data_IF_856135189406
#
_entry.id   IF_856135189406
#
_cell.length_a   1.000
_cell.length_b   1.000
_cell.length_c   1.000
_cell.angle_alpha   90.00
_cell.angle_beta   90.00
_cell.angle_gamma   90.00
#
_symmetry.space_group_name_H-M   'P 1'
#
loop_
_entity.id
_entity.type
_entity.pdbx_description
1 polymer ?
#
# COMPACT_ATOMS: atom_id res chain seq x y z
N UNK A 1 -3.19 55.49 17.32
CA UNK A 1 -4.01 54.62 16.90
C UNK A 1 -3.25 53.16 16.05
N UNK A 2 -2.60 54.22 14.73
CA UNK A 2 -1.91 52.82 14.24
C UNK A 2 -0.67 52.23 14.57
N UNK A 3 -0.12 53.23 14.91
CA UNK A 3 1.29 52.66 15.23
C UNK A 3 1.32 51.73 16.85
N UNK A 4 0.23 51.97 17.70
CA UNK A 4 0.12 50.85 18.61
C UNK A 4 -0.35 49.50 18.01
N UNK A 5 -1.11 49.42 16.74
CA UNK A 5 -1.15 48.16 16.10
C UNK A 5 -0.62 47.66 15.59
N UNK A 6 0.61 48.12 14.48
CA UNK A 6 1.83 47.33 13.93
C UNK A 6 3.10 47.26 15.47
N UNK A 7 3.00 47.90 16.31
CA UNK A 7 3.86 47.22 17.21
C UNK A 7 3.24 45.52 18.11
N UNK A 8 2.08 45.54 18.08
CA UNK A 8 1.08 44.14 18.38
C UNK A 8 1.10 43.60 17.51
N UNK A 9 1.31 43.90 16.16
CA UNK A 9 1.38 42.68 15.25
C UNK A 9 2.67 42.04 14.93
N UNK A 10 3.73 43.18 15.46
CA UNK A 10 5.10 42.54 15.08
C UNK A 10 5.15 42.00 16.53
N UNK A 11 5.26 42.36 17.70
CA UNK A 11 5.26 41.22 18.59
C UNK A 11 4.13 40.11 18.84
N UNK A 12 3.59 39.82 18.19
CA UNK A 12 2.56 38.73 17.75
C UNK A 12 3.41 37.64 17.06
N UNK A 13 4.20 38.36 15.68
CA UNK A 13 4.51 37.80 14.80
C UNK A 13 6.32 37.03 15.46
N UNK A 14 6.91 38.21 16.52
CA UNK A 14 7.51 37.38 17.12
C UNK A 14 7.55 36.57 18.18
N UNK A 15 6.29 36.68 19.27
CA UNK A 15 5.52 35.49 20.13
C UNK A 15 5.40 33.63 18.61
N UNK A 16 4.67 34.40 17.75
CA UNK A 16 4.49 33.22 16.96
C UNK A 16 5.55 32.58 16.38
N UNK A 17 6.43 32.90 16.08
CA UNK A 17 8.12 32.81 15.28
C UNK A 17 9.02 32.22 16.76
N UNK A 18 8.35 32.56 17.55
CA UNK A 18 9.49 31.97 19.08
C UNK A 18 8.48 30.75 19.51
N UNK A 19 7.56 30.36 19.39
CA UNK A 19 6.74 29.43 19.67
C UNK A 19 7.02 28.20 18.69
N UNK A 20 7.25 28.46 17.54
CA UNK A 20 7.50 27.38 16.54
C UNK A 20 9.29 27.11 16.57
N UNK A 21 9.98 27.39 17.22
CA UNK A 21 11.43 27.54 18.04
C UNK A 21 11.30 26.66 18.84
N UNK A 22 10.69 26.77 20.01
CA UNK A 22 10.90 25.66 20.77
C UNK A 22 10.11 24.33 20.39
N UNK A 23 9.42 23.79 19.72
CA UNK A 23 8.81 22.35 19.55
C UNK A 23 10.21 22.07 18.80
N UNK A 24 10.86 22.50 17.95
CA UNK A 24 11.95 22.01 17.22
C UNK A 24 13.10 21.33 17.64
N UNK A 25 13.54 22.45 18.70
CA UNK A 25 14.44 22.10 20.06
C UNK A 25 14.19 21.07 20.84
N UNK A 26 12.80 20.46 20.98
CA UNK A 26 12.11 19.79 22.16
C UNK A 26 12.35 18.14 21.44
N UNK A 27 12.06 17.96 20.50
CA UNK A 27 11.95 16.55 19.86
C UNK A 27 13.56 16.28 19.63
N UNK A 28 14.66 17.38 19.38
CA UNK A 28 15.71 16.38 19.47
C UNK A 28 16.38 16.19 20.70
N UNK A 29 15.76 17.39 21.96
CA UNK A 29 16.33 16.80 23.73
C UNK A 29 16.45 15.33 23.66
N UNK A 30 15.45 14.70 23.59
CA UNK A 30 15.10 13.53 23.94
C UNK A 30 15.89 12.39 22.49
N UNK A 31 16.46 12.68 22.32
CA UNK A 31 16.75 11.73 20.72
C UNK A 31 18.36 12.18 20.76
N UNK A 32 19.45 13.35 20.81
CA UNK A 32 20.43 13.42 20.22
C UNK A 32 21.25 14.38 21.23
N UNK A 33 22.62 13.69 21.49
CA UNK A 33 23.83 14.98 22.39
C UNK A 33 23.95 16.72 21.82
N UNK A 34 24.00 16.73 21.89
CA UNK A 34 23.89 18.72 21.69
C UNK A 34 25.10 18.56 20.63
N UNK A 35 26.07 17.50 20.83
CA UNK A 35 27.50 17.81 19.65
C UNK A 35 27.01 16.38 18.44
N UNK A 36 25.93 16.17 18.80
CA UNK A 36 25.57 15.06 17.66
C UNK A 36 24.11 15.70 17.02
N UNK A 37 24.01 17.38 17.05
CA UNK A 37 22.71 17.85 16.41
C UNK A 37 23.41 19.00 15.48
N UNK A 38 23.07 18.81 14.10
CA UNK A 38 23.34 19.76 13.27
C UNK A 38 22.35 20.83 13.25
N UNK A 39 22.66 21.99 13.34
CA UNK A 39 21.84 23.08 13.86
C UNK A 39 21.48 23.92 12.10
N UNK A 40 22.35 23.90 11.60
CA UNK A 40 22.17 24.13 10.46
C UNK A 40 20.92 23.85 9.66
N UNK A 41 20.01 24.43 8.58
CA UNK A 41 18.87 23.75 8.25
C UNK A 41 19.78 23.24 6.40
N UNK A 42 20.28 24.27 5.76
CA UNK A 42 20.91 24.20 4.47
C UNK A 42 22.07 23.50 4.43
N UNK A 43 21.90 22.64 3.45
CA UNK A 43 23.69 21.99 3.48
C UNK A 43 24.46 22.67 2.48
N UNK A 44 25.71 23.12 2.75
CA UNK A 44 26.47 23.70 1.44
C UNK A 44 28.02 23.38 2.14
N UNK A 45 28.71 23.33 1.05
CA UNK A 45 30.62 23.51 1.69
C UNK A 45 31.25 23.74 2.79
N UNK A 46 30.16 25.22 3.40
CA UNK A 46 30.39 25.58 4.59
C UNK A 46 30.27 25.11 6.05
N UNK A 47 28.72 24.73 5.62
CA UNK A 47 27.73 24.35 6.58
C UNK A 47 27.96 23.13 7.01
N UNK A 48 28.48 22.11 5.90
CA UNK A 48 29.07 20.54 6.54
C UNK A 48 29.92 20.64 7.25
N UNK A 49 30.59 21.33 7.24
CA UNK A 49 32.05 21.87 8.00
C UNK A 49 31.68 21.65 9.50
N UNK A 50 30.68 21.44 9.61
CA UNK A 50 29.79 21.86 11.14
C UNK A 50 29.18 20.32 11.31
N UNK A 51 28.76 19.40 10.41
CA UNK A 51 28.25 18.34 10.47
C UNK A 51 29.06 17.43 11.61
N UNK A 52 28.16 16.76 12.07
CA UNK A 52 28.76 15.66 13.22
C UNK A 52 29.49 14.33 12.87
N UNK A 53 30.35 14.18 11.94
CA UNK A 53 30.82 13.38 10.98
C UNK A 53 30.94 12.01 12.65
N UNK A 54 31.14 12.25 13.98
CA UNK A 54 32.01 10.91 14.39
C UNK A 54 30.76 10.63 15.02
N UNK A 55 29.39 11.18 14.80
CA UNK A 55 28.38 10.53 15.52
C UNK A 55 27.54 9.49 14.64
N UNK A 56 27.01 8.58 15.50
CA UNK A 56 26.15 7.52 14.80
C UNK A 56 24.52 7.81 14.88
N UNK A 57 23.96 8.38 15.75
CA UNK A 57 22.83 8.93 15.71
C UNK A 57 22.75 10.94 15.56
N UNK A 58 22.51 11.49 14.84
CA UNK A 58 22.15 12.90 14.39
C UNK A 58 20.86 13.37 14.31
N UNK A 59 20.80 14.56 14.58
CA UNK A 59 19.63 15.20 15.32
C UNK A 59 19.81 16.53 14.12
N UNK A 60 19.10 16.44 12.69
CA UNK A 60 19.12 17.54 11.82
C UNK A 60 17.82 17.90 11.08
N UNK A 61 17.68 18.94 10.83
CA UNK A 61 16.60 19.31 9.65
C UNK A 61 17.77 19.80 8.46
N UNK A 62 17.41 18.88 7.35
CA UNK A 62 18.57 18.81 6.27
C UNK A 62 17.64 19.49 5.02
N UNK A 63 18.11 20.68 4.38
CA UNK A 63 17.73 20.96 2.76
C UNK A 63 19.08 21.07 1.79
N UNK A 64 19.26 20.14 1.27
CA UNK A 64 20.06 19.84 -0.17
C UNK A 64 19.15 20.58 -1.41
N UNK A 65 19.62 21.30 -1.94
CA UNK A 65 19.08 22.13 -2.95
C UNK A 65 20.08 22.76 -4.20
N UNK A 66 19.35 23.47 -5.17
CA UNK A 66 20.22 23.64 -6.13
C UNK A 66 21.15 25.09 -5.76
N UNK A 67 20.78 25.41 -4.96
CA UNK A 67 21.87 26.54 -4.28
C UNK A 67 23.06 25.55 -3.21
N UNK A 68 23.35 24.40 -3.45
CA UNK A 68 23.71 23.64 -2.20
C UNK A 68 24.88 23.05 -3.57
N UNK A 69 26.54 23.64 -3.04
CA UNK A 69 27.77 23.71 -3.72
C UNK A 69 28.47 22.48 -2.76
N UNK A 70 27.82 21.55 -2.51
CA UNK A 70 28.48 20.06 -2.33
C UNK A 70 28.53 19.46 -3.60
N UNK A 71 29.74 18.65 -3.04
CA UNK A 71 29.70 17.02 -4.24
C UNK A 71 29.03 15.96 -3.63
N UNK A 72 28.63 14.97 -4.03
CA UNK A 72 28.62 13.73 -3.39
C UNK A 72 29.17 13.01 -2.83
N UNK A 73 30.60 13.01 -2.72
CA UNK A 73 31.88 12.75 -2.17
C UNK A 73 31.89 13.21 -0.91
N UNK A 74 31.92 14.52 -0.64
CA UNK A 74 31.50 15.29 0.65
C UNK A 74 30.63 14.36 1.49
N UNK A 75 28.82 14.62 1.02
CA UNK A 75 27.91 13.71 1.40
C UNK A 75 28.19 13.00 1.58
N UNK A 76 28.42 11.70 1.38
CA UNK A 76 29.42 10.44 1.61
C UNK A 76 30.36 10.51 2.87
N UNK A 77 31.15 11.53 2.80
CA UNK A 77 32.16 11.20 3.92
C UNK A 77 31.44 11.76 5.22
N UNK A 78 30.27 12.90 5.38
CA UNK A 78 30.25 13.28 6.53
C UNK A 78 28.93 12.41 7.02
N UNK A 79 28.32 11.75 6.07
CA UNK A 79 27.29 10.86 6.72
C UNK A 79 27.38 9.16 7.09
N UNK A 80 28.91 9.05 6.18
CA UNK A 80 29.21 8.07 6.84
C UNK A 80 28.90 6.96 7.97
N UNK A 81 29.05 7.74 9.30
CA UNK A 81 29.14 6.77 10.85
C UNK A 81 27.52 6.91 10.59
N UNK A 82 26.71 7.42 10.41
CA UNK A 82 25.33 7.98 10.55
C UNK A 82 24.36 6.42 10.57
N UNK A 83 23.83 6.05 11.53
CA UNK A 83 22.74 5.26 11.39
C UNK A 83 21.75 5.40 11.61
N UNK A 84 21.21 6.32 12.26
CA UNK A 84 20.26 6.94 13.13
C UNK A 84 19.70 8.81 12.75
N UNK A 85 18.98 9.17 12.06
CA UNK A 85 18.66 9.95 11.71
C UNK A 85 17.22 10.71 12.46
N UNK A 86 17.25 12.03 13.04
CA UNK A 86 16.06 12.18 13.74
C UNK A 86 15.87 13.64 13.19
N UNK A 87 14.66 14.25 12.44
CA UNK A 87 14.42 15.65 11.61
C UNK A 87 13.64 15.33 10.37
N UNK A 88 14.73 15.82 9.97
CA UNK A 88 13.13 15.77 8.45
C UNK A 88 14.91 16.08 7.23
N UNK A 89 14.07 15.30 6.02
CA UNK A 89 15.73 15.56 4.86
C UNK A 89 14.34 16.20 3.49
N UNK A 90 15.06 17.19 3.23
CA UNK A 90 14.47 17.99 1.71
C UNK A 90 15.68 17.82 0.42
N UNK A 91 15.23 17.19 -0.24
CA UNK A 91 16.12 17.25 -1.67
C UNK A 91 15.43 17.79 -2.60
N UNK A 92 16.47 18.93 -3.34
CA UNK A 92 15.07 19.50 -4.21
C UNK A 92 15.85 20.37 -5.51
N UNK A 93 15.60 19.80 -6.66
CA UNK A 93 16.13 20.62 -7.66
C UNK A 93 17.78 20.70 -7.78
N UNK A 94 18.39 19.40 -7.78
CA UNK A 94 19.75 18.98 -7.55
C UNK A 94 19.86 18.25 -8.82
N UNK A 95 21.26 18.08 -8.76
CA UNK A 95 21.95 17.48 -10.02
C UNK A 95 22.58 15.79 -9.42
N UNK A 96 21.83 15.53 -8.42
CA UNK A 96 22.06 14.05 -7.73
C UNK A 96 21.47 13.05 -8.70
N UNK A 97 22.11 12.10 -8.76
CA UNK A 97 21.82 10.68 -9.76
C UNK A 97 20.97 9.66 -8.86
N UNK A 98 21.56 9.89 -7.26
CA UNK A 98 21.52 8.79 -6.03
C UNK A 98 21.14 9.49 -5.29
N UNK A 99 20.67 8.77 -4.00
CA UNK A 99 21.05 9.50 -2.58
C UNK A 99 21.53 8.65 -1.46
N UNK A 100 22.64 7.50 -2.04
CA UNK A 100 23.64 6.55 -1.62
C UNK A 100 24.83 7.29 -0.70
N UNK A 101 24.55 8.72 -0.29
CA UNK A 101 24.81 9.49 0.67
C UNK A 101 24.44 9.04 2.37
N UNK A 102 23.14 8.27 2.02
CA UNK A 102 22.68 8.16 3.62
C UNK A 102 22.60 6.47 3.28
N UNK A 103 23.12 5.90 2.24
CA UNK A 103 23.41 4.31 2.31
C UNK A 103 23.27 3.59 3.66
N UNK A 104 24.12 4.64 4.55
CA UNK A 104 24.35 3.38 5.72
C UNK A 104 23.22 3.83 7.08
N UNK A 105 22.22 4.32 6.63
CA UNK A 105 21.34 5.00 7.32
C UNK A 105 20.49 4.01 7.26
N UNK A 106 19.89 3.47 8.89
CA UNK A 106 19.07 2.33 9.30
C UNK A 106 17.67 3.01 9.20
N UNK A 107 17.71 4.28 10.27
CA UNK A 107 16.70 4.44 11.00
C UNK A 107 16.14 5.68 10.62
N UNK A 108 15.36 6.63 10.31
CA UNK A 108 14.79 7.87 10.10
C UNK A 108 13.47 8.27 10.78
N UNK A 109 13.31 8.84 11.78
CA UNK A 109 12.44 9.44 12.47
C UNK A 109 12.38 11.00 12.37
N UNK A 110 10.80 11.34 11.94
CA UNK A 110 10.35 12.93 11.59
C UNK A 110 9.83 13.28 12.59
N UNK A 111 9.46 14.26 12.77
CA UNK A 111 8.40 14.91 13.56
C UNK A 111 7.33 15.24 12.96
N UNK A 112 6.65 16.33 13.04
CA UNK A 112 4.63 16.04 12.60
C UNK A 112 4.82 16.28 10.98
N UNK A 113 5.36 17.51 10.57
CA UNK A 113 4.67 18.48 9.31
C UNK A 113 5.44 18.43 7.75
N UNK A 114 6.94 17.31 8.00
CA UNK A 114 7.43 17.38 6.69
C UNK A 114 8.63 16.66 6.32
N UNK A 115 8.47 15.49 5.96
CA UNK A 115 9.74 14.24 5.99
C UNK A 115 10.15 13.85 4.40
N UNK A 116 11.21 12.83 5.15
CA UNK A 116 11.77 12.81 3.63
C UNK A 116 11.13 12.76 2.11
N UNK A 117 11.36 14.31 1.89
CA UNK A 117 11.18 14.63 0.55
C UNK A 117 12.03 14.71 -0.29
N UNK A 118 11.92 14.01 -1.72
CA UNK A 118 12.21 14.60 -3.08
C UNK A 118 11.39 14.84 -4.01
N UNK A 119 12.08 16.28 -4.39
CA UNK A 119 11.18 17.28 -5.48
C UNK A 119 11.93 17.53 -6.87
N UNK A 120 11.46 17.54 -7.56
CA UNK A 120 11.98 18.26 -9.02
C UNK A 120 13.73 18.28 -9.16
N UNK A 121 14.34 16.35 -9.42
CA UNK A 121 15.22 16.59 -9.26
C UNK A 121 15.47 15.49 -10.30
N UNK A 122 15.64 16.27 -11.65
CA UNK A 122 15.70 15.45 -13.17
C UNK A 122 16.28 14.62 -13.32
N UNK A 123 17.72 14.72 -12.56
CA UNK A 123 18.88 13.10 -12.76
C UNK A 123 18.51 12.05 -11.57
N UNK A 124 17.61 12.15 -11.07
CA UNK A 124 17.37 11.08 -10.03
C UNK A 124 17.00 9.93 -10.37
N UNK A 125 17.71 8.71 -10.52
CA UNK A 125 17.58 7.33 -10.88
C UNK A 125 17.20 6.24 -9.77
N UNK A 126 17.68 6.43 -8.54
CA UNK A 126 17.27 6.11 -7.62
C UNK A 126 17.12 6.97 -6.52
N UNK A 127 16.67 6.11 -4.98
CA UNK A 127 17.27 6.62 -3.46
C UNK A 127 18.26 5.73 -3.26
N UNK A 128 18.76 4.58 -3.21
CA UNK A 128 19.44 3.89 -2.56
C UNK A 128 19.86 3.82 -1.33
N UNK A 129 19.34 4.22 -0.86
CA UNK A 129 18.93 3.66 0.96
C UNK A 129 19.19 2.06 1.65
N UNK A 130 20.10 1.48 0.62
CA UNK A 130 20.09 -0.16 1.33
C UNK A 130 19.75 -0.87 2.49
N UNK A 131 20.42 0.10 3.78
CA UNK A 131 20.05 -0.10 4.84
C UNK A 131 19.34 0.46 5.61
N UNK A 132 18.24 0.94 5.11
CA UNK A 132 17.05 1.66 5.57
C UNK A 132 15.96 0.75 5.83
N UNK A 133 15.61 0.34 7.02
CA UNK A 133 14.94 -0.27 8.14
C UNK A 133 13.46 0.05 8.30
N UNK A 134 13.57 0.91 9.05
CA UNK A 134 12.20 1.54 9.79
C UNK A 134 12.39 3.03 9.70
N UNK A 135 10.79 3.38 9.63
CA UNK A 135 10.42 4.94 9.30
C UNK A 135 9.31 5.62 10.19
N UNK A 136 9.54 6.81 11.01
CA UNK A 136 8.33 7.23 11.19
C UNK A 136 7.65 8.26 9.87
N UNK A 137 8.32 9.00 9.24
CA UNK A 137 8.37 9.79 8.25
C UNK A 137 7.41 9.37 6.93
N UNK A 138 6.85 9.54 6.80
CA UNK A 138 6.15 10.03 5.77
C UNK A 138 7.27 9.85 4.43
N UNK A 139 7.21 9.15 2.92
CA UNK A 139 8.25 9.60 2.19
C UNK A 139 7.62 10.17 0.90
N UNK A 140 8.00 11.40 0.26
CA UNK A 140 7.24 11.85 -0.67
C UNK A 140 8.41 12.30 -1.72
N UNK A 141 8.63 11.10 -3.07
CA UNK A 141 8.95 11.66 -4.24
C UNK A 141 8.02 12.16 -5.43
N UNK A 142 8.39 13.57 -5.60
CA UNK A 142 7.63 14.09 -6.72
C UNK A 142 8.33 14.86 -7.71
N UNK A 143 7.82 14.83 -8.94
CA UNK A 143 8.45 15.36 -10.20
C UNK A 143 9.46 14.83 -10.41
N UNK A 144 9.80 13.42 -10.45
CA UNK A 144 11.36 12.47 -10.26
C UNK A 144 10.75 11.83 -11.96
N UNK A 145 11.24 12.23 -12.94
CA UNK A 145 11.25 12.05 -14.57
C UNK A 145 12.00 10.70 -14.82
N UNK A 146 13.33 10.93 -14.20
CA UNK A 146 13.99 9.49 -14.67
C UNK A 146 14.24 8.38 -13.37
N UNK A 147 13.42 8.57 -12.35
CA UNK A 147 13.39 7.69 -11.40
C UNK A 147 13.09 6.07 -11.87
N UNK A 148 13.94 5.23 -11.62
CA UNK A 148 14.10 3.33 -12.75
C UNK A 148 13.89 2.46 -11.02
N UNK A 149 14.42 2.76 -10.14
CA UNK A 149 14.42 2.44 -8.63
C UNK A 149 14.32 2.62 -7.67
N UNK A 150 13.25 2.48 -6.45
CA UNK A 150 13.37 2.80 -5.22
C UNK A 150 15.05 2.47 -4.54
N UNK A 151 15.48 0.81 -4.56
CA UNK A 151 16.50 0.57 -4.04
C UNK A 151 16.56 0.64 -2.40
N UNK A 152 15.18 0.32 -1.62
CA UNK A 152 15.42 -0.23 -0.26
C UNK A 152 15.32 -1.18 -0.03
N UNK A 153 15.81 -2.16 0.10
CA UNK A 153 15.02 -4.01 0.32
C UNK A 153 14.94 -4.07 1.43
N UNK A 154 15.33 -3.24 2.58
CA UNK A 154 15.60 -3.18 4.09
C UNK A 154 14.18 -2.79 4.99
N UNK A 155 13.44 -2.16 3.94
CA UNK A 155 12.63 -0.91 4.51
C UNK A 155 10.88 -1.87 4.80
N UNK A 156 10.77 -2.32 6.11
CA UNK A 156 9.80 -2.95 6.46
C UNK A 156 9.23 -2.25 7.07
N UNK A 157 9.22 -1.24 8.31
CA UNK A 157 8.67 -1.01 9.38
C UNK A 157 8.03 0.42 9.32
N UNK A 158 7.04 0.87 8.95
CA UNK A 158 6.32 1.78 8.76
C UNK A 158 5.29 2.30 9.87
N UNK A 159 5.62 3.24 10.34
CA UNK A 159 4.73 3.82 11.32
C UNK A 159 4.38 5.29 11.32
N UNK A 160 3.55 5.47 12.24
CA UNK A 160 3.55 7.39 11.93
C UNK A 160 2.94 7.90 13.66
N UNK A 161 3.65 8.96 14.00
CA UNK A 161 3.44 9.61 15.16
C UNK A 161 1.97 10.37 14.91
N UNK A 162 1.76 10.57 13.41
CA UNK A 162 0.75 11.56 12.74
C UNK A 162 0.23 11.32 11.73
N UNK A 163 -1.43 10.67 11.39
CA UNK A 163 -1.86 10.32 10.14
C UNK A 163 -1.15 10.17 9.32
N UNK A 164 -1.51 9.12 8.08
CA UNK A 164 -0.91 7.46 7.80
C UNK A 164 0.39 8.21 6.92
N UNK A 165 1.81 7.33 7.36
CA UNK A 165 2.93 7.55 6.56
C UNK A 165 2.32 7.46 4.75
N UNK A 166 2.66 8.37 4.20
CA UNK A 166 2.24 8.31 2.64
C UNK A 166 3.86 8.09 2.07
N UNK A 167 3.68 6.77 1.21
CA UNK A 167 4.96 7.23 0.58
C UNK A 167 4.24 7.48 -0.93
N UNK A 168 4.14 8.86 -0.93
CA UNK A 168 3.76 9.27 -2.04
C UNK A 168 4.72 9.17 -3.68
N UNK A 169 4.52 8.65 -4.77
CA UNK A 169 5.26 8.79 -5.69
C UNK A 169 4.80 9.15 -6.90
N UNK A 170 4.89 10.52 -7.14
CA UNK A 170 4.37 11.17 -7.94
C UNK A 170 4.76 11.09 -9.44
N UNK A 171 4.54 10.44 -10.51
CA UNK A 171 5.22 10.04 -11.78
C UNK A 171 6.46 9.79 -11.64
N UNK A 172 6.58 8.62 -12.36
CA UNK A 172 7.82 8.29 -12.93
C UNK A 172 7.29 6.92 -13.79
N UNK A 173 7.47 7.29 -15.11
CA UNK A 173 7.15 5.92 -16.13
C UNK A 173 7.71 4.95 -16.03
N UNK A 174 8.97 4.84 -15.86
CA UNK A 174 10.17 3.59 -15.60
C UNK A 174 10.15 3.16 -14.13
N UNK A 175 9.51 4.28 -13.13
CA UNK A 175 9.66 3.27 -11.70
C UNK A 175 9.59 1.71 -11.90
N UNK A 176 10.28 0.74 -11.31
CA UNK A 176 9.77 -0.81 -11.13
C UNK A 176 10.53 -0.81 -9.60
N UNK A 177 9.43 -1.92 -8.67
CA UNK A 177 10.04 -2.32 -7.72
C UNK A 177 10.38 -4.00 -7.44
N UNK A 178 11.39 -4.28 -6.75
CA UNK A 178 11.91 -5.33 -6.42
C UNK A 178 10.35 -6.23 -5.73
N UNK A 179 10.73 -7.50 -5.67
CA UNK A 179 10.10 -8.09 -5.17
C UNK A 179 9.99 -8.05 -3.41
N UNK A 180 11.13 -7.93 -3.02
CA UNK A 180 11.51 -7.54 -1.80
C UNK A 180 10.89 -6.05 -1.15
N UNK A 181 10.91 -5.12 -2.04
CA UNK A 181 10.21 -4.23 -1.82
C UNK A 181 8.89 -3.98 -1.80
N UNK A 182 8.12 -4.75 -2.77
CA UNK A 182 6.93 -4.88 -2.43
C UNK A 182 6.51 -5.84 -1.57
N UNK A 183 6.72 -7.03 -1.20
CA UNK A 183 6.68 -7.55 -0.13
C UNK A 183 6.41 -6.82 0.94
N UNK A 184 7.52 -6.10 1.45
CA UNK A 184 7.30 -5.60 2.37
C UNK A 184 6.71 -4.61 2.51
N UNK A 185 6.46 -3.55 1.22
CA UNK A 185 5.04 -2.48 0.83
C UNK A 185 3.99 -2.91 1.30
N UNK A 186 3.54 -4.06 0.34
CA UNK A 186 2.07 -4.66 0.52
C UNK A 186 1.51 -5.86 1.89
N UNK A 187 2.66 -6.01 2.48
CA UNK A 187 2.67 -6.28 3.96
C UNK A 187 2.48 -5.17 5.01
N UNK A 188 3.01 -3.80 4.49
CA UNK A 188 2.24 -2.81 5.78
C UNK A 188 1.32 -2.28 5.24
N UNK A 189 0.17 -2.43 7.17
CA UNK A 189 -1.41 -1.68 6.59
C UNK A 189 -1.63 -0.01 6.29
N UNK A 190 -0.22 0.73 6.10
CA UNK A 190 0.04 2.06 5.71
C UNK A 190 0.46 2.03 4.43
N UNK A 191 -0.20 2.49 3.30
CA UNK A 191 0.53 2.29 1.84
C UNK A 191 -0.91 3.13 1.06
N UNK A 192 -0.63 4.17 0.35
CA UNK A 192 -1.11 4.46 -0.71
C UNK A 192 0.08 4.79 -1.75
N UNK A 193 -0.20 4.13 -2.95
CA UNK A 193 0.58 4.44 -3.93
C UNK A 193 -0.13 4.89 -5.67
N UNK A 194 0.32 5.93 -6.25
CA UNK A 194 -0.08 6.12 -7.38
C UNK A 194 -0.10 5.59 -8.16
N UNK A 195 -0.75 4.69 -9.06
CA UNK A 195 -0.67 3.86 -10.20
C UNK A 195 0.89 3.97 -11.25
N UNK A 196 1.70 3.18 -11.24
CA UNK A 196 2.74 2.92 -12.24
C UNK A 196 2.28 2.34 -13.32
N UNK A 197 2.92 2.19 -14.33
CA UNK A 197 3.16 1.35 -15.36
C UNK A 197 4.44 0.72 -14.71
N UNK A 198 3.85 -1.05 -15.67
CA UNK A 198 4.91 -2.43 -15.06
C UNK A 198 5.91 -2.07 -13.39
N UNK A 199 4.83 -2.61 -12.32
CA UNK A 199 5.57 -2.58 -10.96
C UNK A 199 6.56 -3.09 -10.77
N UNK A 200 6.77 -4.35 -11.33
CA UNK A 200 7.42 -5.23 -11.06
C UNK A 200 8.92 -5.41 -12.02
N UNK A 201 9.72 -5.07 -11.01
CA UNK A 201 10.91 -5.16 -12.07
C UNK A 201 11.19 -6.88 -12.25
N UNK A 202 11.96 -7.23 -13.45
CA UNK A 202 12.89 -8.14 -13.68
C UNK A 202 13.84 -8.41 -12.51
N UNK A 203 13.60 -10.26 -11.67
CA UNK A 203 14.21 -10.73 -11.24
C UNK A 203 15.15 -12.00 -11.56
N UNK A 204 15.94 -12.01 -11.07
CA UNK A 204 17.18 -13.18 -10.90
C UNK A 204 16.66 -14.11 -9.83
N UNK A 205 17.91 -15.67 -10.44
CA UNK A 205 17.58 -16.80 -9.43
C UNK A 205 18.24 -16.27 -8.03
N UNK A 206 18.91 -15.37 -8.04
CA UNK A 206 20.01 -14.77 -6.71
C UNK A 206 18.70 -13.78 -6.25
N UNK A 207 17.74 -13.13 -6.50
CA UNK A 207 16.90 -12.42 -6.12
C UNK A 207 15.90 -13.31 -5.39
N UNK A 208 15.53 -14.71 -6.02
CA UNK A 208 14.42 -15.40 -5.33
C UNK A 208 14.99 -16.31 -4.38
N UNK A 209 16.27 -16.23 -4.21
CA UNK A 209 17.31 -17.05 -3.39
C UNK A 209 16.94 -16.32 -1.68
N UNK A 210 16.95 -15.10 -1.79
CA UNK A 210 16.89 -14.36 -0.62
C UNK A 210 15.54 -14.75 0.27
N UNK A 211 14.76 -15.21 0.23
CA UNK A 211 13.19 -16.10 0.39
C UNK A 211 13.31 -17.27 1.09
N UNK A 212 12.94 -18.00 2.10
CA UNK A 212 13.36 -19.09 2.56
C UNK A 212 12.07 -19.93 1.81
N UNK A 213 11.11 -19.43 1.10
CA UNK A 213 9.94 -19.90 0.42
C UNK A 213 10.16 -20.05 -1.26
N UNK A 214 9.65 -20.90 -1.55
CA UNK A 214 9.67 -20.87 -3.19
C UNK A 214 8.27 -20.23 -3.96
N UNK A 215 9.71 -19.28 -4.93
CA UNK A 215 9.08 -18.26 -5.92
C UNK A 215 8.79 -18.50 -7.02
N UNK A 216 7.76 -18.78 -7.67
CA UNK A 216 7.18 -19.67 -8.79
C UNK A 216 6.78 -18.38 -9.94
N UNK A 217 7.89 -18.12 -10.92
CA UNK A 217 7.32 -16.94 -11.84
C UNK A 217 6.41 -17.99 -13.13
N UNK A 218 4.88 -17.22 -12.99
CA UNK A 218 4.13 -17.60 -14.11
C UNK A 218 3.99 -16.89 -15.00
N UNK A 219 4.44 -17.23 -16.61
CA UNK A 219 4.53 -15.84 -17.66
C UNK A 219 2.69 -16.59 -18.17
N UNK A 220 2.67 -18.45 -18.42
CA UNK A 220 1.33 -19.07 -19.04
C UNK A 220 1.12 -19.86 -17.85
N UNK A 221 0.23 -19.07 -16.74
CA UNK A 221 -0.30 -19.86 -16.26
C UNK A 221 -0.99 -21.56 -16.32
N UNK A 222 -0.78 -22.17 -15.88
CA UNK A 222 -1.43 -23.85 -16.02
C UNK A 222 -1.30 -24.37 -14.63
N UNK A 223 -2.98 -24.94 -14.26
CA UNK A 223 -2.54 -25.07 -12.98
C UNK A 223 -2.59 -27.19 -12.84
N UNK A 224 -2.72 -27.63 -13.80
CA UNK A 224 -2.06 -28.77 -14.51
C UNK A 224 -0.56 -28.67 -13.98
N UNK A 225 0.16 -28.29 -14.85
CA UNK A 225 1.50 -28.60 -14.64
C UNK A 225 2.21 -27.57 -13.58
N UNK A 226 1.12 -26.95 -12.91
CA UNK A 226 1.61 -26.25 -11.53
C UNK A 226 2.25 -26.48 -10.42
N UNK A 227 3.11 -26.41 -9.69
CA UNK A 227 4.23 -26.79 -8.77
C UNK A 227 3.34 -26.53 -7.39
N UNK A 228 3.17 -28.04 -7.01
CA UNK A 228 2.29 -27.62 -5.67
C UNK A 228 3.04 -26.81 -4.46
N UNK A 229 4.40 -27.11 -4.27
CA UNK A 229 5.45 -26.31 -3.19
C UNK A 229 5.81 -25.09 -3.67
N UNK A 230 5.18 -24.74 -4.29
CA UNK A 230 5.47 -23.23 -4.73
C UNK A 230 4.39 -22.49 -3.29
N UNK A 231 5.33 -21.79 -2.97
CA UNK A 231 4.43 -20.72 -1.76
C UNK A 231 3.89 -19.20 -2.20
N UNK A 232 5.18 -18.87 -3.35
CA UNK A 232 4.80 -17.34 -3.61
C UNK A 232 4.48 -17.36 -4.99
N UNK A 233 3.58 -16.92 -5.81
CA UNK A 233 3.50 -16.59 -7.57
C UNK A 233 3.47 -15.40 -7.64
N UNK A 234 5.01 -15.06 -8.93
CA UNK A 234 5.18 -14.20 -9.51
C UNK A 234 4.14 -14.28 -11.13
N UNK A 235 2.70 -13.41 -11.28
CA UNK A 235 2.47 -13.59 -12.44
C UNK A 235 0.79 -14.19 -11.88
N UNK A 236 0.02 -13.92 -13.20
CA UNK A 236 -1.47 -14.24 -12.97
C UNK A 236 -1.59 -15.62 -12.60
N UNK A 237 -2.55 -15.67 -11.76
CA UNK A 237 -3.49 -17.06 -11.26
C UNK A 237 -4.99 -17.34 -11.74
N UNK A 238 -4.73 -18.11 -13.32
CA UNK A 238 -6.09 -18.45 -14.01
C UNK A 238 -6.60 -19.56 -14.00
N UNK A 239 -7.51 -19.80 -13.29
CA UNK A 239 -8.15 -20.72 -13.54
C UNK A 239 -10.15 -21.11 -14.46
N UNK A 240 -9.76 -22.03 -14.78
CA UNK A 240 -11.06 -21.65 -16.29
C UNK A 240 -11.48 -23.44 -16.21
N UNK A 241 -12.63 -23.83 -17.04
CA UNK A 241 -13.08 -24.75 -17.53
C UNK A 241 -11.90 -25.69 -17.17
N UNK A 242 -12.29 -26.76 -16.71
CA UNK A 242 -10.67 -28.27 -16.76
C UNK A 242 -9.90 -28.08 -15.99
N UNK A 243 -9.90 -27.05 -15.20
CA UNK A 243 -8.70 -27.16 -14.28
C UNK A 243 -9.21 -27.25 -12.58
N UNK A 244 -10.66 -27.83 -12.48
CA UNK A 244 -10.94 -27.65 -11.23
C UNK A 244 -10.50 -29.11 -10.40
N UNK A 245 -10.21 -30.18 -11.22
CA UNK A 245 -9.52 -31.11 -10.25
C UNK A 245 -7.60 -30.87 -9.76
N UNK A 246 -7.51 -29.83 -10.36
CA UNK A 246 -6.16 -29.11 -9.68
C UNK A 246 -6.22 -27.88 -8.80
N UNK A 247 -7.11 -27.68 -8.58
CA UNK A 247 -6.96 -26.45 -7.95
C UNK A 247 -6.55 -26.44 -6.27
N UNK A 248 -6.90 -27.30 -5.72
CA UNK A 248 -5.60 -27.89 -4.35
C UNK A 248 -4.08 -27.82 -5.05
N UNK A 249 -3.92 -27.93 -5.52
CA UNK A 249 -2.34 -27.12 -5.81
C UNK A 249 -1.85 -25.82 -5.04
N UNK A 250 -3.14 -25.39 -5.37
CA UNK A 250 -2.65 -23.78 -4.36
C UNK A 250 -2.97 -23.28 -3.23
N UNK A 251 -3.38 -24.68 -2.53
CA UNK A 251 -3.65 -24.43 -0.88
C UNK A 251 -2.70 -24.12 -0.48
N UNK A 252 -1.44 -24.27 -0.61
CA UNK A 252 0.15 -23.88 0.34
C UNK A 252 0.33 -22.75 -0.47
N UNK A 253 -0.61 -21.68 -1.48
CA UNK A 253 0.03 -20.59 -1.71
C UNK A 253 -0.31 -19.25 -0.66
N UNK A 254 0.46 -18.52 -0.69
CA UNK A 254 0.76 -17.44 0.50
C UNK A 254 0.37 -15.81 0.24
N UNK A 255 1.12 -15.87 -1.12
CA UNK A 255 1.43 -14.73 -1.80
C UNK A 255 1.12 -14.62 -3.57
N UNK A 256 0.34 -13.84 -3.82
CA UNK A 256 0.09 -14.08 -5.32
C UNK A 256 0.19 -12.52 -6.11
N UNK A 257 1.44 -12.29 -6.44
CA UNK A 257 2.08 -10.63 -7.26
C UNK A 257 1.13 -10.73 -8.82
N UNK A 258 0.20 -10.54 -8.59
CA UNK A 258 -0.68 -10.64 -10.04
C UNK A 258 -1.81 -10.63 -9.78
N UNK A 259 -3.06 -11.02 -10.49
CA UNK A 259 -4.37 -11.10 -9.98
C UNK A 259 -4.67 -12.52 -9.57
N UNK A 260 -6.26 -12.96 -9.29
CA UNK A 260 -6.91 -13.91 -9.55
C UNK A 260 -8.04 -14.16 -10.57
N UNK A 261 -7.87 -15.03 -11.62
CA UNK A 261 -9.15 -14.87 -11.87
C UNK A 261 -9.54 -16.51 -12.04
N UNK A 262 -10.92 -16.92 -11.58
CA UNK A 262 -11.83 -17.82 -11.65
C UNK A 262 -12.76 -17.59 -12.70
N UNK A 263 -12.87 -18.33 -13.90
CA UNK A 263 -13.99 -18.37 -15.33
C UNK A 263 -14.44 -19.47 -15.82
N UNK A 264 -15.37 -19.28 -15.34
CA UNK A 264 -16.21 -20.44 -16.71
C UNK A 264 -16.22 -22.17 -15.65
N UNK A 265 -15.80 -22.14 -14.15
CA UNK A 265 -15.35 -23.50 -13.65
C UNK A 265 -17.03 -23.75 -13.85
N UNK A 266 -16.96 -25.33 -13.42
CA UNK A 266 -17.76 -26.10 -12.51
C UNK A 266 -17.94 -26.36 -11.12
N UNK A 267 -16.93 -25.26 -9.77
CA UNK A 267 -16.75 -25.28 -8.92
C UNK A 267 -18.27 -24.91 -8.16
N UNK A 268 -18.76 -25.51 -6.89
CA UNK A 268 -19.21 -25.72 -6.18
C UNK A 268 -19.14 -24.36 -5.25
N UNK A 269 -17.63 -24.54 -4.62
CA UNK A 269 -17.20 -24.09 -3.69
C UNK A 269 -15.48 -23.45 -3.73
N UNK A 270 -14.56 -22.63 -3.41
CA UNK A 270 -14.25 -22.05 -3.56
C UNK A 270 -13.52 -21.77 -2.07
N UNK A 271 -12.24 -22.65 -1.81
CA UNK A 271 -11.96 -23.45 -0.52
C UNK A 271 -10.74 -23.88 -0.47
N UNK A 272 -9.88 -23.42 -1.38
CA UNK A 272 -8.37 -24.33 -1.76
C UNK A 272 -7.41 -22.76 -1.68
N UNK A 273 -7.78 -21.62 -1.62
CA UNK A 273 -7.48 -20.37 -0.65
C UNK A 273 -6.47 -20.04 0.44
N UNK A 274 -6.75 -21.28 1.35
CA UNK A 274 -6.50 -21.95 2.63
C UNK A 274 -5.33 -20.64 2.89
N UNK A 275 -4.01 -21.15 2.76
CA UNK A 275 -2.87 -19.92 3.34
C UNK A 275 -3.09 -18.95 2.61
N UNK A 276 -4.02 -18.58 1.72
CA UNK A 276 -3.60 -16.80 0.89
C UNK A 276 -3.53 -15.83 1.91
N UNK A 277 -3.03 -15.41 1.57
CA UNK A 277 -2.34 -13.84 2.86
C UNK A 277 -2.78 -12.65 2.00
N UNK A 278 -1.64 -12.47 0.89
CA UNK A 278 -1.72 -11.30 0.30
C UNK A 278 -1.46 -11.15 -0.94
N UNK A 279 -2.44 -10.30 -2.33
CA UNK A 279 -2.76 -10.24 -3.45
C UNK A 279 -2.08 -9.12 -3.70
N UNK A 280 -1.35 -8.91 -4.82
CA UNK A 280 -0.83 -7.86 -4.93
C UNK A 280 -1.12 -7.45 -6.82
N UNK A 281 -1.70 -6.62 -7.12
CA UNK A 281 -2.06 -6.11 -8.09
C UNK A 281 -2.10 -4.72 -8.58
N UNK A 282 -1.39 -4.17 -9.43
CA UNK A 282 -1.40 -2.64 -9.52
C UNK A 282 -0.82 -1.96 -10.96
N UNK A 283 -2.17 -3.01 -11.44
CA UNK A 283 -2.85 -2.37 -12.88
C UNK A 283 -3.97 -1.70 -13.43
N UNK A 284 -4.27 -0.65 -13.52
CA UNK A 284 -5.55 0.42 -13.56
C UNK A 284 -6.67 -0.19 -14.08
N UNK A 285 -8.00 0.08 -13.81
CA UNK A 285 -9.04 -0.47 -14.47
C UNK A 285 -9.38 -1.97 -14.70
N UNK A 286 -8.63 -2.81 -13.79
CA UNK A 286 -8.67 -3.93 -13.58
C UNK A 286 -9.21 -4.58 -12.37
N UNK A 287 -9.21 -5.91 -11.81
CA UNK A 287 -9.53 -6.29 -10.61
C UNK A 287 -8.64 -7.39 -10.19
N UNK A 288 -8.20 -7.35 -8.93
CA UNK A 288 -7.76 -8.40 -8.64
C UNK A 288 -7.65 -9.96 -8.29
N UNK A 289 -9.06 -9.94 -7.60
CA UNK A 289 -10.01 -11.19 -7.59
C UNK A 289 -10.81 -11.20 -8.41
N UNK A 290 -10.95 -11.41 -9.67
CA UNK A 290 -12.05 -11.70 -10.35
C UNK A 290 -12.58 -12.72 -10.79
N UNK A 291 -13.82 -13.52 -10.49
CA UNK A 291 -14.48 -14.69 -10.31
C UNK A 291 -16.25 -14.50 -11.47
N UNK A 292 -15.75 -14.86 -12.47
CA UNK A 292 -17.05 -14.60 -13.43
C UNK A 292 -17.69 -16.41 -13.87
N UNK A 293 -18.92 -16.28 -14.40
CA UNK A 293 -19.42 -17.54 -14.85
C UNK A 293 -19.62 -18.40 -14.50
N UNK A 294 -19.20 -19.07 -12.93
CA UNK A 294 -19.55 -19.91 -12.43
C UNK A 294 -20.86 -20.12 -11.95
N UNK A 295 -21.38 -20.92 -12.70
CA UNK A 295 -23.23 -20.87 -12.32
C UNK A 295 -23.45 -21.58 -11.18
N UNK A 296 -22.36 -22.96 -11.25
CA UNK A 296 -22.40 -23.50 -9.98
C UNK A 296 -21.74 -22.89 -8.08
N UNK A 297 -21.29 -21.92 -8.51
CA UNK A 297 -20.40 -21.68 -6.88
C UNK A 297 -21.47 -20.62 -6.21
N UNK A 298 -21.78 -21.73 -5.28
CA UNK A 298 -22.27 -21.08 -4.02
C UNK A 298 -21.92 -20.31 -2.31
N UNK A 299 -20.61 -20.77 -2.70
CA UNK A 299 -19.78 -20.09 -2.10
C UNK A 299 -17.93 -19.74 -2.17
N UNK A 300 -17.69 -19.19 -1.40
CA UNK A 300 -16.33 -18.52 -2.03
C UNK A 300 -15.64 -18.39 -0.31
N UNK A 301 -13.93 -18.65 0.02
CA UNK A 301 -13.66 -18.73 1.18
C UNK A 301 -12.18 -18.56 1.76
N UNK A 302 -11.74 -17.17 1.82
CA UNK A 302 -10.23 -16.66 2.11
C UNK A 302 -9.62 -16.89 3.45
N UNK A 303 -9.62 -17.81 3.91
CA UNK A 303 -9.76 -17.60 5.46
C UNK A 303 -8.51 -16.68 6.58
N UNK A 304 -7.57 -17.08 5.43
CA UNK A 304 -6.25 -16.09 6.09
C UNK A 304 -5.63 -15.15 5.32
N UNK A 305 -6.83 -14.28 4.30
CA UNK A 305 -6.61 -13.20 3.14
C UNK A 305 -6.54 -11.91 3.67
N UNK A 306 -5.05 -11.31 4.09
CA UNK A 306 -5.19 -10.29 4.93
C UNK A 306 -5.00 -8.98 4.53
N UNK A 307 -5.06 -9.28 3.25
CA UNK A 307 -4.95 -7.77 2.25
C UNK A 307 -4.39 -8.07 0.89
N UNK A 308 -5.79 -7.27 -0.32
CA UNK A 308 -5.50 -7.17 -1.68
C UNK A 308 -5.45 -5.45 -1.72
N UNK A 309 -3.79 -5.41 -2.54
CA UNK A 309 -3.25 -4.57 -2.62
C UNK A 309 -3.59 -3.86 -4.41
N UNK A 310 -4.13 -2.89 -4.70
CA UNK A 310 -4.33 -2.46 -5.87
C UNK A 310 -4.00 -0.57 -6.03
N UNK A 311 -3.24 -0.04 -7.08
CA UNK A 311 -3.21 1.46 -7.73
C UNK A 311 -4.73 1.68 -7.77
N UNK A 312 -5.80 0.85 -8.11
CA UNK A 312 -7.03 0.86 -8.81
C UNK A 312 -7.89 2.73 -7.71
N UNK A 313 -8.01 3.80 -8.55
CA UNK A 313 -8.77 4.72 -8.02
C UNK A 313 -10.21 3.68 -7.50
N UNK A 314 -10.59 2.93 -7.96
CA UNK A 314 -12.13 2.46 -7.80
C UNK A 314 -12.10 1.08 -6.76
N UNK A 315 -12.30 0.85 -5.69
CA UNK A 315 -12.34 -0.07 -4.58
C UNK A 315 -12.65 -1.37 -5.30
N UNK A 316 -13.44 -1.61 -6.11
CA UNK A 316 -13.32 -2.87 -7.00
C UNK A 316 -12.42 -3.82 -6.97
N UNK A 317 -11.97 -4.35 -5.68
CA UNK A 317 -10.46 -5.17 -6.12
C UNK A 317 -11.12 -6.48 -5.83
N UNK A 318 -12.52 -6.81 -5.37
CA UNK A 318 -12.86 -8.59 -5.20
C UNK A 318 -14.34 -8.03 -6.04
N UNK A 319 -14.60 -8.83 -7.00
CA UNK A 319 -15.61 -8.88 -8.10
C UNK A 319 -15.85 -10.24 -7.93
N UNK A 320 -17.33 -10.12 -8.11
CA UNK A 320 -18.16 -11.54 -8.72
C UNK A 320 -19.27 -10.99 -9.75
N UNK A 321 -19.21 -12.07 -10.73
CA UNK A 321 -20.41 -11.37 -11.77
C UNK A 321 -20.90 -12.84 -12.61
N UNK A 322 -21.72 -12.49 -12.96
CA UNK A 322 -22.57 -13.67 -13.44
C UNK A 322 -22.54 -15.21 -13.02
N UNK A 323 -22.42 -15.23 -11.56
CA UNK A 323 -21.83 -16.81 -11.05
C UNK A 323 -23.67 -16.92 -10.79
N UNK A 324 -23.23 -17.96 -9.59
CA UNK A 324 -24.69 -18.82 -9.36
C UNK A 324 -25.62 -17.34 -8.50
N UNK A 325 -26.97 -16.93 -8.80
CA UNK A 325 -27.73 -16.34 -8.59
C UNK A 325 -28.06 -15.69 -6.85
N UNK A 326 -27.98 -16.97 -6.31
CA UNK A 326 -28.20 -17.37 -5.15
C UNK A 326 -27.04 -16.13 -3.86
N UNK A 327 -25.57 -15.50 -4.80
CA UNK A 327 -24.36 -14.76 -4.39
C UNK A 327 -25.12 -13.34 -4.56
N UNK A 328 -26.24 -13.19 -5.26
CA UNK A 328 -26.30 -12.14 -5.59
C UNK A 328 -27.76 -11.71 -4.43
N UNK A 329 -28.55 -12.92 -4.41
CA UNK A 329 -29.78 -12.58 -3.98
C UNK A 329 -30.24 -12.74 -2.58
N UNK A 330 -28.91 -13.94 -1.50
CA UNK A 330 -28.79 -14.21 -0.30
C UNK A 330 -27.87 -13.14 0.39
N UNK A 331 -28.17 -12.21 1.20
CA UNK A 331 -27.23 -11.18 1.90
C UNK A 331 -26.35 -12.22 2.77
N UNK A 332 -26.53 -12.87 3.64
CA UNK A 332 -26.23 -13.87 4.24
C UNK A 332 -24.90 -14.66 3.51
N UNK A 333 -24.94 -14.85 2.35
CA UNK A 333 -23.92 -15.61 1.43
C UNK A 333 -23.18 -14.24 1.21
N UNK A 334 -23.42 -13.23 1.02
CA UNK A 334 -21.97 -12.12 0.59
C UNK A 334 -21.64 -12.16 1.78
N UNK A 335 -22.57 -11.38 3.04
CA UNK A 335 -22.19 -11.64 4.14
C UNK A 335 -20.73 -12.16 4.96
N UNK A 336 -20.95 -13.59 4.39
CA UNK A 336 -20.38 -14.66 4.57
C UNK A 336 -19.20 -14.60 3.83
N UNK A 337 -18.75 -14.13 2.43
CA UNK A 337 -17.94 -14.27 1.92
C UNK A 337 -16.87 -12.85 2.17
N UNK A 338 -17.65 -11.71 2.74
CA UNK A 338 -17.05 -10.10 3.51
C UNK A 338 -16.21 -10.67 4.75
N UNK A 339 -16.69 -11.60 5.61
CA UNK A 339 -16.17 -11.97 7.01
C UNK A 339 -15.43 -12.91 6.79
N UNK A 340 -15.23 -13.78 5.80
CA UNK A 340 -14.19 -14.98 5.44
C UNK A 340 -12.69 -13.88 5.19
N UNK A 341 -12.54 -12.67 4.49
CA UNK A 341 -11.80 -11.72 4.37
C UNK A 341 -11.27 -11.11 5.56
N UNK A 342 -11.61 -11.54 7.03
CA UNK A 342 -10.82 -10.80 8.13
C UNK A 342 -10.25 -9.61 8.16
N UNK A 343 -10.91 -8.47 7.19
CA UNK A 343 -10.22 -7.42 6.78
C UNK A 343 -11.57 -5.68 7.75
N UNK A 344 -10.59 -4.86 7.92
CA UNK A 344 -11.27 -3.58 7.82
C UNK A 344 -11.37 -3.08 6.81
N UNK A 345 -12.44 -2.62 6.33
CA UNK A 345 -13.26 -1.47 5.66
C UNK A 345 -12.69 -1.26 4.37
N UNK A 346 -11.92 -1.91 3.65
CA UNK A 346 -11.14 -1.82 2.43
C UNK A 346 -11.24 -2.91 1.87
N UNK A 347 -11.99 -4.27 2.25
CA UNK A 347 -12.13 -5.37 0.60
C UNK A 347 -13.69 -5.63 0.82
N UNK A 348 -14.58 -4.83 -0.32
CA UNK A 348 -15.97 -5.04 0.22
C UNK A 348 -16.06 -5.66 -1.33
N UNK A 349 -16.70 -7.10 -1.34
CA UNK A 349 -16.62 -8.00 -2.39
C UNK A 349 -17.60 -7.13 -2.94
N UNK A 350 -17.62 -7.03 -4.16
CA UNK A 350 -19.06 -6.67 -5.33
C UNK A 350 -19.13 -7.70 -5.88
N UNK A 351 -20.81 -8.16 -5.33
CA UNK A 351 -21.47 -9.05 -6.37
C UNK A 351 -22.65 -8.29 -7.15
N UNK A 352 -22.26 -8.65 -8.60
CA UNK A 352 -23.04 -8.15 -10.12
C UNK A 352 -23.54 -6.68 -9.75
N UNK A 353 -22.08 -6.01 -9.33
CA UNK A 353 -22.64 -4.26 -9.28
C UNK A 353 -22.58 -3.93 -7.68
N UNK A 354 -23.31 -4.75 -6.67
CA UNK A 354 -23.63 -4.20 -5.66
C UNK A 354 -22.52 -4.61 -4.38
N UNK A 355 -23.41 -3.77 -3.34
CA UNK A 355 -22.44 -4.63 -2.11
C UNK A 355 -23.14 -5.30 -1.48
N UNK A 356 -22.92 -5.92 -0.36
CA UNK A 356 -23.70 -6.68 0.28
C UNK A 356 -24.86 -5.88 1.18
N UNK A 357 -24.40 -4.68 1.30
CA UNK A 357 -25.14 -3.68 1.92
C UNK A 357 -26.32 -3.47 0.62
N UNK A 358 -26.13 -3.55 -0.20
CA UNK A 358 -27.11 -3.14 -1.04
C UNK A 358 -28.13 -4.30 -1.30
N UNK A 359 -27.54 -5.55 -1.43
CA UNK A 359 -27.91 -6.91 -1.43
C UNK A 359 -28.66 -6.95 -0.20
N UNK A 360 -28.96 -6.69 0.68
CA UNK A 360 -29.36 -6.78 2.14
C UNK A 360 -30.66 -5.55 1.95
N UNK A 361 -30.32 -4.45 1.87
CA UNK A 361 -31.77 -3.56 1.39
C UNK A 361 -32.68 -4.11 0.75
N UNK A 362 -32.56 -4.52 -1.17
CA UNK A 362 -33.18 -5.14 -1.50
C UNK A 362 -33.69 -6.82 -0.73
N UNK A 363 -33.35 -7.16 -0.39
CA UNK A 363 -33.99 -8.46 0.10
C UNK A 363 -34.89 -7.61 1.25
N UNK A 364 -34.66 -7.00 2.00
CA UNK A 364 -35.28 -6.66 3.15
C UNK A 364 -36.57 -5.58 2.55
N UNK A 365 -36.85 -5.58 1.60
CA UNK A 365 -37.59 -4.86 1.17
C UNK A 365 -39.18 -5.66 -0.04
N UNK A 366 -38.08 -6.62 -0.07
CA UNK A 366 -38.99 -7.88 -1.30
C UNK A 366 -39.86 -9.11 -0.51
N UNK A 367 -38.95 -9.16 0.47
CA UNK A 367 -39.71 -10.09 1.58
C UNK A 367 -41.01 -9.67 1.87
N UNK A 368 -41.15 -8.68 2.92
CA UNK A 368 -42.55 -8.11 2.97
C UNK A 368 -43.52 -8.01 1.91
N UNK A 369 -43.17 -7.23 0.61
CA UNK A 369 -43.62 -7.76 -0.67
C UNK A 369 -44.45 -8.65 -0.96
N UNK A 370 -43.98 -10.00 -0.84
CA UNK A 370 -44.17 -11.29 -1.23
C UNK A 370 -45.38 -11.82 -0.07
N UNK A 371 -44.62 -11.29 1.19
CA UNK A 371 -45.70 -11.88 2.12
C UNK A 371 -47.09 -11.38 2.06
N UNK A 372 -47.05 -9.91 1.94
CA UNK A 372 -47.86 -9.30 1.41
C UNK A 372 -49.37 -9.44 0.63
N UNK A 373 -48.18 -10.12 -0.63
CA UNK A 373 -48.91 -10.58 -1.62
C UNK A 373 -49.31 -12.08 -1.36
N UNK A 374 -48.75 -12.78 -0.41
CA UNK A 374 -49.19 -14.59 -0.11
C UNK A 374 -50.26 -14.07 0.75
N UNK A 375 -50.31 -13.28 1.68
CA UNK A 375 -51.51 -13.35 2.68
C UNK A 375 -52.43 -12.54 2.02
N UNK A 376 -52.18 -11.19 1.24
CA UNK A 376 -53.23 -10.99 0.26
C UNK A 376 -54.07 -12.20 -0.58
N UNK A 377 -53.05 -12.90 -1.04
CA UNK A 377 -53.99 -13.76 -1.93
C UNK A 377 -54.51 -15.08 -0.81
N UNK A 378 -53.76 -15.12 0.21
CA UNK A 378 -55.08 -16.20 1.01
C UNK A 378 -55.86 -15.65 1.80
N UNK A 379 -56.04 -14.12 2.09
CA UNK A 379 -57.11 -13.14 2.39
C UNK A 379 -58.54 -13.20 1.50
N UNK A 380 -58.19 -13.31 -0.08
CA UNK A 380 -59.11 -13.05 -1.51
C UNK A 380 -59.67 -14.51 -0.93
N UNK A 381 -58.45 -15.61 -0.98
CA UNK A 381 -59.53 -17.18 -1.06
C UNK A 381 -60.22 -17.65 0.07
N UNK A 382 -60.20 -16.49 1.11
CA UNK A 382 -61.17 -16.85 2.68
C UNK A 382 -62.47 -15.84 2.13
N UNK A 383 -62.50 -15.27 1.07
CA UNK A 383 -63.46 -13.49 0.91
C UNK A 383 -64.06 -14.85 -0.08
N UNK A 384 -63.87 -15.56 -1.05
CA UNK A 384 -64.52 -16.26 -1.96
C UNK A 384 -65.21 -17.62 -1.09
N UNK A 385 -64.94 -18.07 0.18
CA UNK A 385 -65.54 -18.96 0.87
C UNK A 385 -66.46 -19.11 1.98
N UNK A 386 -67.08 -17.48 1.95
CA UNK A 386 -67.88 -16.69 2.37
C UNK A 386 -69.12 -16.92 1.26
N UNK A 387 -68.96 -16.89 0.13
CA UNK A 387 -70.10 -17.12 -1.04
C UNK A 387 -71.14 -18.47 -1.73
N UNK A 388 -70.28 -19.39 -1.00
CA UNK A 388 -70.94 -20.48 -1.31
C UNK A 388 -71.41 -21.30 0.02
N UNK A 389 -72.57 -21.08 0.74
CA UNK A 389 -73.67 -22.30 1.18
C UNK A 389 -75.02 -21.25 0.84
#
# INVERSE_FOLDING_TARGET
>A
MHSLLLLLILLLMKHTSQENKVSEFEFFKSRCDYNCTFEPYHVDTETLKLFPTKCREVCAYLLIDQTSDVAEKQLVTAFKNVKVLYGSLKVSKTNLTNIKFLSGVEFFECDTDSPLLFEANSELTEIGMTNFKSTSCAITLNNIQKMERLNLPNLKNFYTLFNPPLLSIDIANKLCLTIEEITNFVSSDVWEMHPFHNPYCNFSSSDLSKFDEKICEVQHFSLKSFDSSCKRIFGNVMIQSGDEEHVRKLENVTWIYGRIVINGTSLSVIDFFEHLEYVAYFKDDEYSIYIINNTGLTSAVYPNLRLVRTTNKNPRVIVFRDNNAQLSSDPAVCFNIRNSLNTTEKLIPYIDGRTCEDIANVSSVIEPFVWLMVTGSFLALFVLNDYIF
#
